data_IF_497822275327
#
_entry.id   IF_497822275327
#
_cell.length_a   1.000
_cell.length_b   1.000
_cell.length_c   1.000
_cell.angle_alpha   90.00
_cell.angle_beta   90.00
_cell.angle_gamma   90.00
#
_symmetry.space_group_name_H-M   'P 1'
#
loop_
_entity.id
_entity.type
_entity.pdbx_description
1 polymer ?
#
# COMPACT_ATOMS: atom_id res chain seq x y z
N UNK A 1 -2.76 12.17 -10.03
CA UNK A 1 -3.22 12.02 -11.43
C UNK A 1 -4.40 11.10 -11.01
N UNK A 2 -4.87 12.10 -11.84
CA UNK A 2 -6.50 11.44 -11.88
C UNK A 2 -6.72 11.44 -13.58
N UNK A 3 -6.67 10.06 -14.21
CA UNK A 3 -6.95 9.72 -15.67
C UNK A 3 -8.81 9.11 -15.59
N UNK A 4 -9.81 10.01 -16.85
CA UNK A 4 -10.93 9.07 -17.06
C UNK A 4 -11.10 8.63 -18.44
N UNK A 5 -11.44 7.77 -18.89
CA UNK A 5 -11.95 6.97 -20.63
C UNK A 5 -10.30 6.66 -21.00
N UNK A 6 -9.34 6.31 -20.40
CA UNK A 6 -8.08 6.65 -20.98
C UNK A 6 -8.39 4.57 -21.80
N UNK A 7 -8.36 4.98 -23.25
CA UNK A 7 -7.84 3.26 -24.19
C UNK A 7 -6.81 3.08 -24.63
N UNK A 8 -6.03 2.18 -23.88
CA UNK A 8 -4.58 1.90 -24.76
C UNK A 8 -3.43 2.93 -24.39
N UNK A 9 -3.78 2.94 -22.79
CA UNK A 9 -2.10 4.27 -22.20
C UNK A 9 -1.25 3.49 -21.58
N UNK A 10 -0.32 4.18 -21.61
CA UNK A 10 0.67 3.67 -20.61
C UNK A 10 0.90 4.98 -19.71
N UNK A 11 1.23 4.48 -18.16
CA UNK A 11 1.34 5.42 -17.08
C UNK A 11 2.61 5.07 -16.44
N UNK A 12 3.99 5.83 -16.63
CA UNK A 12 4.83 4.88 -16.83
C UNK A 12 6.27 5.84 -16.20
N UNK A 13 6.91 4.94 -15.61
CA UNK A 13 8.47 6.06 -15.10
C UNK A 13 8.40 7.42 -14.06
N UNK A 14 6.95 7.75 -13.41
CA UNK A 14 6.90 8.73 -12.78
C UNK A 14 7.10 8.86 -10.91
N UNK A 15 7.44 9.42 -10.84
CA UNK A 15 7.64 9.80 -9.34
C UNK A 15 6.21 10.27 -8.69
N UNK A 16 5.62 10.05 -7.72
CA UNK A 16 4.73 10.86 -7.53
C UNK A 16 4.62 10.53 -5.87
N UNK A 17 4.60 12.03 -5.19
CA UNK A 17 4.52 12.29 -3.86
C UNK A 17 3.50 12.68 -2.95
N UNK A 18 3.20 12.07 -1.73
CA UNK A 18 2.86 13.32 -0.97
C UNK A 18 1.09 13.43 -1.62
N UNK A 19 0.58 12.50 -2.32
CA UNK A 19 -0.99 13.25 -2.61
C UNK A 19 -1.95 13.03 -1.83
N UNK A 20 -2.34 14.43 -1.35
CA UNK A 20 -3.73 14.58 -0.28
C UNK A 20 -5.02 13.37 -0.59
N UNK A 21 -4.85 12.60 -1.91
CA UNK A 21 -5.71 11.53 -1.90
C UNK A 21 -5.53 9.80 -2.56
N UNK A 22 -5.07 10.51 -3.61
CA UNK A 22 -4.02 8.97 -4.45
C UNK A 22 -3.58 9.69 -5.40
N UNK A 23 -2.58 8.87 -5.76
CA UNK A 23 -1.51 9.10 -6.41
C UNK A 23 -1.60 9.53 -8.15
N UNK A 24 -2.56 7.78 -8.36
CA UNK A 24 -2.92 7.44 -9.98
C UNK A 24 -4.41 7.08 -9.64
N UNK A 25 -5.27 8.19 -10.06
CA UNK A 25 -6.70 7.26 -9.92
C UNK A 25 -7.45 7.14 -11.42
N UNK A 26 -7.47 6.21 -11.43
CA UNK A 26 -8.58 5.68 -13.18
C UNK A 26 -9.69 5.54 -12.76
N UNK A 27 -10.81 6.60 -13.46
CA UNK A 27 -11.72 6.60 -13.20
C UNK A 27 -13.02 5.91 -14.19
N UNK A 28 -13.89 5.56 -14.22
CA UNK A 28 -14.88 4.78 -14.98
C UNK A 28 -14.23 4.67 -16.53
N UNK A 29 -14.52 3.70 -17.00
CA UNK A 29 -13.94 3.19 -18.53
C UNK A 29 -12.42 3.12 -19.32
N UNK A 30 -11.80 2.93 -17.85
CA UNK A 30 -9.90 2.64 -18.26
C UNK A 30 -9.96 1.83 -18.91
N UNK A 31 -9.70 1.19 -20.12
CA UNK A 31 -9.28 -0.02 -20.75
C UNK A 31 -7.77 0.17 -21.35
N UNK A 32 -7.38 -1.27 -21.30
CA UNK A 32 -6.12 -1.31 -21.80
C UNK A 32 -5.18 -0.76 -21.22
N UNK A 33 -4.55 -0.09 -19.71
CA UNK A 33 -3.75 0.88 -19.75
C UNK A 33 -2.85 0.00 -18.78
N UNK A 34 -1.53 0.55 -19.12
CA UNK A 34 -0.37 -0.07 -18.22
C UNK A 34 0.05 1.39 -17.26
N UNK A 35 -0.19 0.72 -15.74
CA UNK A 35 0.50 1.56 -15.06
C UNK A 35 2.16 0.83 -13.92
N UNK A 36 3.08 1.01 -14.71
CA UNK A 36 4.39 0.52 -14.52
C UNK A 36 5.45 1.17 -14.67
N UNK A 37 6.40 1.06 -13.09
CA UNK A 37 7.19 1.15 -13.51
C UNK A 37 7.38 2.48 -12.55
N UNK A 38 6.74 2.86 -11.78
CA UNK A 38 6.66 4.24 -10.90
C UNK A 38 7.10 4.11 -10.39
N UNK A 39 7.07 5.04 -9.12
CA UNK A 39 7.77 5.56 -7.82
C UNK A 39 6.52 6.20 -7.17
N UNK A 40 5.50 5.58 -6.42
CA UNK A 40 4.44 6.23 -5.55
C UNK A 40 4.87 6.03 -4.04
N UNK A 41 4.40 7.32 -3.71
CA UNK A 41 5.25 8.07 -2.15
C UNK A 41 3.68 8.66 -1.48
N UNK A 42 3.19 8.22 -0.23
CA UNK A 42 2.98 8.89 0.69
C UNK A 42 1.57 9.11 -0.08
N UNK A 43 0.66 8.49 -0.32
CA UNK A 43 -0.92 8.60 -1.01
C UNK A 43 -1.55 8.67 0.68
N UNK A 44 -2.59 9.49 0.77
CA UNK A 44 -2.68 9.32 2.10
C UNK A 44 -4.30 8.34 2.06
N UNK A 45 -4.63 7.30 0.86
CA UNK A 45 -5.80 6.81 0.65
C UNK A 45 -4.76 5.19 -0.46
N UNK A 46 -4.75 5.66 -1.27
CA UNK A 46 -4.37 4.30 -2.62
C UNK A 46 -3.00 5.06 -3.57
N UNK A 47 -2.08 4.91 -3.34
CA UNK A 47 -1.21 4.74 -4.64
C UNK A 47 -2.01 4.32 -5.96
N UNK A 48 -2.38 3.67 -6.20
CA UNK A 48 -3.03 3.64 -7.57
C UNK A 48 -4.34 2.61 -6.43
N UNK A 49 -5.65 3.49 -7.50
CA UNK A 49 -6.80 3.28 -7.54
C UNK A 49 -7.45 2.81 -8.84
N UNK A 50 -8.15 1.74 -9.09
CA UNK A 50 -8.93 1.26 -10.46
C UNK A 50 -10.05 0.99 -10.15
N UNK A 51 -10.94 2.25 -10.24
CA UNK A 51 -12.38 2.56 -9.94
C UNK A 51 -13.31 1.99 -11.04
N UNK A 52 -14.58 1.54 -10.89
CA UNK A 52 -15.62 1.61 -11.34
C UNK A 52 -15.64 1.41 -13.22
N UNK A 53 -15.86 -0.12 -13.09
CA UNK A 53 -15.67 -0.95 -14.78
C UNK A 53 -14.80 -0.65 -15.35
N UNK A 54 -13.03 -0.34 -14.76
CA UNK A 54 -12.06 -0.30 -15.86
C UNK A 54 -11.67 -1.91 -16.23
N UNK A 55 -11.41 -1.92 -16.95
CA UNK A 55 -10.97 -3.39 -17.70
C UNK A 55 -9.33 -3.65 -18.11
N UNK A 56 -8.74 -4.79 -18.01
CA UNK A 56 -7.86 -5.22 -18.46
C UNK A 56 -6.17 -4.03 -17.95
N UNK A 57 -6.40 -3.45 -16.81
CA UNK A 57 -5.22 -2.57 -16.11
C UNK A 57 -3.93 -3.68 -15.43
N UNK A 58 -3.21 -2.76 -16.31
CA UNK A 58 -2.29 -3.79 -15.81
C UNK A 58 -1.16 -2.69 -15.07
N UNK A 59 -0.59 -3.51 -13.70
CA UNK A 59 -0.21 -2.79 -12.53
C UNK A 59 0.96 -3.56 -11.93
N UNK A 60 2.55 -3.32 -12.37
CA UNK A 60 3.59 -3.63 -12.83
C UNK A 60 5.06 -3.02 -12.11
N UNK A 61 5.96 -3.52 -12.00
CA UNK A 61 7.11 -3.10 -11.60
C UNK A 61 7.19 -1.63 -10.98
N UNK A 62 5.77 -1.38 -10.31
CA UNK A 62 6.18 -0.08 -9.15
C UNK A 62 6.64 -0.36 -7.90
N UNK A 63 7.13 0.29 -7.49
CA UNK A 63 7.48 0.37 -6.10
C UNK A 63 6.59 1.88 -5.36
N UNK A 64 5.99 1.06 -4.50
CA UNK A 64 5.40 2.25 -3.58
C UNK A 64 5.07 2.06 -2.29
N UNK A 65 5.41 3.22 -1.94
CA UNK A 65 5.26 3.21 -0.29
C UNK A 65 4.87 3.80 0.75
N UNK A 66 4.34 3.65 1.74
CA UNK A 66 3.32 4.90 2.38
C UNK A 66 3.73 4.91 4.31
N UNK A 67 3.97 6.12 4.68
CA UNK A 67 3.83 6.41 6.36
C UNK A 67 2.97 6.98 6.84
N UNK A 68 1.75 7.43 6.17
CA UNK A 68 1.18 8.24 6.20
C UNK A 68 -0.31 8.10 5.91
N UNK A 69 -0.62 6.96 4.89
CA UNK A 69 -1.89 6.23 5.07
C UNK A 69 -2.64 5.69 6.21
N UNK A 70 -1.87 4.83 7.20
CA UNK A 70 -2.95 4.47 8.21
C UNK A 70 -3.66 5.69 9.16
N UNK A 71 -3.31 7.03 9.14
CA UNK A 71 -3.87 7.67 9.79
C UNK A 71 -5.45 8.18 8.64
N UNK A 72 -5.71 7.92 7.96
CA UNK A 72 -6.74 8.49 7.07
C UNK A 72 -7.89 7.01 7.11
N UNK A 73 -9.12 7.20 7.47
CA UNK A 73 -10.51 6.46 8.21
C UNK A 73 -10.69 6.06 6.52
N UNK A 74 -10.29 5.72 5.83
CA UNK A 74 -10.45 5.44 4.12
C UNK A 74 -10.15 4.26 3.74
N UNK A 75 -10.91 4.17 2.28
CA UNK A 75 -10.27 2.74 1.30
C UNK A 75 -8.12 2.83 1.48
N UNK A 76 -7.49 2.67 2.16
CA UNK A 76 -6.22 2.56 1.86
C UNK A 76 -5.48 1.32 2.07
N UNK A 77 -5.31 1.06 0.36
CA UNK A 77 -4.97 -0.17 -0.33
C UNK A 77 -3.77 0.44 -1.24
N UNK A 78 -2.72 0.07 -0.78
CA UNK A 78 -1.88 0.56 -2.18
C UNK A 78 -1.82 0.44 -3.33
N UNK A 79 -2.72 -0.64 -3.76
CA UNK A 79 -3.58 -0.94 -4.74
C UNK A 79 -5.08 -1.59 -4.81
N UNK A 80 -6.01 -0.38 -5.15
CA UNK A 80 -7.02 -0.72 -5.13
C UNK A 80 -7.88 -0.80 -6.08
N UNK A 81 -8.92 -1.82 -6.61
CA UNK A 81 -9.33 -2.04 -7.05
C UNK A 81 -10.80 -1.58 -6.62
N UNK A 82 -11.38 -0.68 -7.13
CA UNK A 82 -12.96 -0.32 -6.16
C UNK A 82 -14.17 -0.43 -7.50
N UNK A 83 -14.83 -1.51 -6.59
CA UNK A 83 -16.33 -1.40 -7.39
C UNK A 83 -16.31 -2.07 -8.89
N UNK A 84 -16.22 -3.17 -9.37
CA UNK A 84 -16.28 -3.90 -10.52
C UNK A 84 -14.67 -3.82 -11.29
N UNK A 85 -13.97 -4.98 -11.24
CA UNK A 85 -12.83 -4.81 -12.05
C UNK A 85 -12.42 -6.21 -12.46
N UNK A 86 -12.20 -6.51 -14.21
CA UNK A 86 -12.31 -7.12 -14.70
C UNK A 86 -10.69 -7.63 -15.87
N UNK A 87 -10.34 -8.48 -15.58
CA UNK A 87 -8.77 -8.67 -16.09
C UNK A 87 -7.62 -8.00 -15.88
N UNK A 88 -7.73 -7.49 -14.45
CA UNK A 88 -7.32 -6.36 -13.93
C UNK A 88 -5.65 -7.55 -13.10
N UNK A 89 -4.44 -7.13 -13.93
CA UNK A 89 -3.19 -7.21 -13.70
C UNK A 89 -2.29 -6.82 -12.38
N UNK A 90 -1.84 -7.90 -11.75
CA UNK A 90 -1.08 -6.90 -10.21
C UNK A 90 0.38 -7.85 -10.04
N UNK A 91 1.18 -7.19 -10.83
CA UNK A 91 2.73 -7.98 -10.53
C UNK A 91 3.77 -7.29 -10.74
N UNK A 92 4.74 -7.87 -10.26
CA UNK A 92 6.12 -7.24 -10.13
C UNK A 92 6.44 -6.12 -9.19
N UNK A 93 5.24 -5.63 -8.60
CA UNK A 93 5.17 -4.33 -7.40
C UNK A 93 5.90 -4.89 -6.31
N UNK A 94 6.96 -3.72 -5.50
CA UNK A 94 7.19 -3.77 -4.56
C UNK A 94 6.60 -2.61 -3.77
N UNK A 95 5.78 -3.64 -2.47
CA UNK A 95 4.70 -2.31 -1.92
C UNK A 95 4.94 -2.48 0.04
N UNK A 96 5.40 -1.26 0.29
CA UNK A 96 5.91 -1.01 1.70
C UNK A 96 4.93 -0.41 2.46
N UNK A 97 5.08 -0.37 3.85
CA UNK A 97 4.86 0.57 5.02
C UNK A 97 2.90 0.20 5.15
N UNK A 98 2.44 1.76 5.61
CA UNK A 98 1.39 1.52 6.50
C UNK A 98 0.16 1.07 5.82
N UNK A 99 -0.10 0.69 5.12
CA UNK A 99 -1.55 0.08 4.24
C UNK A 99 -1.89 -0.55 4.89
N UNK A 100 -3.56 -0.23 5.04
CA UNK A 100 -4.69 -1.11 5.41
C UNK A 100 -4.52 -2.58 4.82
N UNK A 101 -4.68 -2.29 3.21
CA UNK A 101 -4.33 -3.79 2.38
C UNK A 101 -3.35 -3.06 1.56
N UNK A 102 -1.89 -4.24 1.29
CA UNK A 102 -1.06 -4.13 0.01
C UNK A 102 -2.07 -4.24 -0.89
N UNK A 103 -3.01 -5.07 -1.72
CA UNK A 103 -3.76 -4.98 -2.50
C UNK A 103 -5.13 -5.26 -2.02
N UNK A 104 -6.31 -4.58 -2.69
CA UNK A 104 -7.53 -4.81 -2.44
C UNK A 104 -8.31 -4.75 -3.22
N UNK A 105 -9.20 -6.08 -3.70
CA UNK A 105 -9.75 -6.47 -4.99
C UNK A 105 -11.00 -6.57 -4.40
N UNK A 106 -11.77 -5.78 -4.91
CA UNK A 106 -13.75 -5.53 -4.90
C UNK A 106 -14.40 -6.07 -5.86
N UNK A 107 -15.56 -7.34 -6.10
CA UNK A 107 -15.94 -7.42 -6.86
C UNK A 107 -15.37 -7.55 -8.50
N UNK A 108 -13.96 -8.28 -8.81
CA UNK A 108 -13.17 -8.62 -9.58
C UNK A 108 -13.53 -9.84 -10.35
N UNK A 109 -12.80 -9.64 -11.64
CA UNK A 109 -13.36 -11.05 -12.48
C UNK A 109 -11.79 -11.37 -13.37
N UNK A 110 -11.02 -12.60 -13.48
CA UNK A 110 -10.11 -13.22 -14.37
C UNK A 110 -9.48 -12.21 -13.97
N UNK A 111 -8.77 -11.77 -12.36
CA UNK A 111 -8.02 -10.75 -12.53
C UNK A 111 -6.90 -11.68 -11.92
N UNK A 112 -5.59 -11.52 -11.53
CA UNK A 112 -4.06 -12.10 -11.09
C UNK A 112 -3.67 -11.14 -10.27
N UNK A 113 -2.80 -11.31 -8.94
CA UNK A 113 -2.13 -10.83 -8.24
C UNK A 113 -0.94 -12.09 -8.14
N UNK A 114 0.54 -11.62 -8.70
CA UNK A 114 1.67 -12.78 -8.78
C UNK A 114 2.67 -11.90 -8.47
N UNK A 115 3.58 -12.43 -8.07
CA UNK A 115 4.94 -12.25 -8.12
C UNK A 115 5.60 -10.65 -7.52
N UNK A 116 4.71 -10.32 -6.54
CA UNK A 116 4.58 -9.04 -5.87
C UNK A 116 5.11 -9.05 -4.58
N UNK A 117 5.88 -8.36 -4.26
CA UNK A 117 6.79 -8.21 -2.90
C UNK A 117 6.47 -6.82 -1.90
N UNK A 118 5.41 -7.95 -0.91
CA UNK A 118 5.13 -7.41 0.14
C UNK A 118 5.86 -7.06 1.81
N UNK A 119 6.21 -5.48 1.75
CA UNK A 119 7.10 -5.78 3.02
C UNK A 119 6.11 -4.69 4.01
N UNK A 120 5.87 -5.34 5.32
CA UNK A 120 5.17 -4.41 5.68
C UNK A 120 4.07 -4.41 5.40
N UNK A 121 3.56 -4.48 4.28
CA UNK A 121 1.68 -3.93 3.84
C UNK A 121 0.69 -5.20 3.75
N UNK A 122 -0.46 -4.85 4.45
CA UNK A 122 -1.24 -5.79 4.42
C UNK A 122 -1.15 -7.13 5.87
N UNK A 123 -1.15 -6.65 6.95
CA UNK A 123 -1.92 -6.44 8.10
C UNK A 123 -1.50 -5.49 9.33
N UNK A 124 -2.34 -4.59 9.67
CA UNK A 124 -2.17 -3.72 10.62
C UNK A 124 -2.13 -5.27 12.11
N UNK A 125 -1.27 -5.76 12.49
CA UNK A 125 -1.40 -6.56 13.71
C UNK A 125 -2.72 -6.20 14.33
N UNK A 126 -3.62 -6.69 14.26
CA UNK A 126 -4.95 -6.41 15.56
C UNK A 126 -4.23 -6.47 16.97
N UNK A 127 -3.86 -5.25 17.10
CA UNK A 127 -3.40 -5.11 19.11
C UNK A 127 -1.94 -6.14 19.34
N UNK A 128 -0.98 -6.15 18.62
CA UNK A 128 -0.19 -7.19 19.40
C UNK A 128 1.58 -6.53 19.10
N UNK A 129 1.73 -5.55 18.99
CA UNK A 129 3.38 -4.70 19.44
C UNK A 129 2.98 -4.12 20.43
N UNK A 130 2.76 -4.77 22.12
CA UNK A 130 3.15 -3.91 22.90
C UNK A 130 4.35 -3.74 22.90
N UNK A 131 4.49 -2.63 22.97
CA UNK A 131 5.28 -1.46 23.75
C UNK A 131 5.76 -2.12 25.20
N UNK A 132 6.26 -3.40 25.26
CA UNK A 132 6.92 -4.14 26.24
C UNK A 132 8.32 -4.48 26.26
N UNK A 133 8.99 -3.32 26.20
CA UNK A 133 10.42 -3.08 25.82
C UNK A 133 11.55 -2.49 26.18
N UNK A 134 10.98 -1.51 26.63
CA UNK A 134 11.49 -0.28 27.14
C UNK A 134 11.34 -0.08 28.77
N UNK A 135 11.95 -1.87 29.40
CA UNK A 135 12.34 -1.56 31.07
C UNK A 135 13.23 -0.45 31.28
N UNK A 136 12.67 0.65 31.72
CA UNK A 136 13.71 2.02 32.08
C UNK A 136 14.48 0.97 33.53
N UNK A 137 15.43 0.54 33.45
CA UNK A 137 16.08 0.67 34.67
C UNK A 137 16.31 1.14 35.29
N UNK A 138 15.92 1.48 36.70
CA UNK A 138 16.11 2.53 37.83
C UNK A 138 17.82 2.41 38.06
N UNK A 139 18.29 3.58 38.29
CA UNK A 139 19.43 3.69 38.59
C UNK A 139 19.86 3.19 39.64
N UNK A 140 21.14 2.61 39.57
CA UNK A 140 22.30 1.81 40.65
C UNK A 140 21.06 1.80 42.04
N UNK A 141 21.11 0.69 42.85
CA UNK A 141 21.03 -0.32 44.15
C UNK A 141 22.16 -0.65 44.18
N UNK A 142 22.96 -0.63 44.87
CA UNK A 142 24.42 -1.21 45.32
C UNK A 142 23.86 -2.33 46.19
N UNK A 143 25.21 -3.59 45.78
CA UNK A 143 25.21 -4.48 46.11
C UNK A 143 25.93 -4.23 47.17
N UNK A 144 25.11 -4.03 48.68
CA UNK A 144 26.44 -4.36 49.89
C UNK A 144 26.18 -5.68 50.17
N UNK A 145 27.95 -6.21 49.84
CA UNK A 145 28.51 -7.37 50.46
C UNK A 145 28.12 -7.07 52.44
N UNK A 146 27.05 -8.74 52.35
CA UNK A 146 27.52 -9.05 54.19
C UNK A 146 28.41 -10.45 54.22
N UNK A 147 29.39 -10.05 54.57
CA UNK A 147 30.53 -11.08 54.91
C UNK A 147 29.75 -12.00 56.04
N UNK A 148 30.59 -13.26 56.20
CA UNK A 148 30.27 -13.98 57.37
C UNK A 148 30.06 -13.53 59.07
N UNK A 149 28.90 -14.00 59.58
CA UNK A 149 29.25 -14.93 61.15
C UNK A 149 28.86 -16.12 60.88
#
# INVERSE_FOLDING_TARGET
MHVRGLVRGEISGNTINGSSHRNINLSPACRRVTIGGNQLHNARSSAVNIAWYCERIVVEGNVISSYVSSLENTDDAAIQVYKDGTGIAVSGNSISGDWKYAVYLSQVKYSTVTGNNFIDGGSLPTSASRRTGLRRFPPGRSIRRAAAA
#
